data_IF_758378608992
#
_entry.id   IF_758378608992
#
_cell.length_a   1.000
_cell.length_b   1.000
_cell.length_c   1.000
_cell.angle_alpha   90.00
_cell.angle_beta   90.00
_cell.angle_gamma   90.00
#
_symmetry.space_group_name_H-M   'P 1'
#
loop_
_entity.id
_entity.type
_entity.pdbx_description
1 polymer ?
#
# COMPACT_ATOMS: atom_id res chain seq x y z
N UNK A 1 12.66 -10.72 -12.91
CA UNK A 1 11.62 -9.96 -12.44
C UNK A 1 10.07 -10.66 -12.63
N UNK A 2 10.12 -10.33 -11.95
CA UNK A 2 8.58 -11.54 -10.98
C UNK A 2 7.24 -10.90 -11.74
N UNK A 3 6.11 -11.67 -12.61
CA UNK A 3 5.09 -11.07 -12.87
C UNK A 3 3.89 -10.12 -12.24
N UNK A 4 4.14 -10.19 -10.85
CA UNK A 4 3.12 -10.03 -9.59
C UNK A 4 3.64 -9.26 -8.84
N UNK A 5 4.71 -8.52 -8.72
CA UNK A 5 5.36 -7.69 -7.42
C UNK A 5 4.20 -6.22 -7.55
N UNK A 6 2.85 -6.48 -6.94
CA UNK A 6 2.01 -5.50 -5.96
C UNK A 6 2.93 -3.93 -6.14
N UNK A 7 3.95 -4.15 -5.27
CA UNK A 7 4.88 -2.87 -5.27
C UNK A 7 5.19 -2.26 -6.74
N UNK A 8 5.41 -2.90 -7.73
CA UNK A 8 5.89 -2.37 -8.63
C UNK A 8 5.10 -2.42 -9.81
N UNK A 9 3.72 -2.82 -9.58
CA UNK A 9 2.52 -1.94 -9.65
C UNK A 9 1.94 -1.10 -9.80
N UNK A 10 2.19 -0.58 -8.32
CA UNK A 10 2.00 0.73 -7.81
C UNK A 10 2.84 1.93 -8.15
N UNK A 11 4.15 1.36 -8.60
CA UNK A 11 5.69 2.29 -8.95
C UNK A 11 4.72 2.69 -10.43
N UNK A 12 4.31 1.79 -11.13
CA UNK A 12 4.01 1.96 -12.75
C UNK A 12 3.18 3.19 -12.47
N UNK A 13 1.77 2.59 -11.85
CA UNK A 13 0.61 3.58 -11.75
C UNK A 13 1.17 4.75 -11.17
N UNK A 14 1.93 4.95 -9.97
CA UNK A 14 2.15 6.46 -9.79
C UNK A 14 3.36 6.70 -10.99
N UNK A 15 3.60 6.44 -11.83
CA UNK A 15 4.34 6.51 -12.96
C UNK A 15 6.01 6.56 -12.83
N UNK A 16 6.40 6.61 -11.92
CA UNK A 16 8.16 6.23 -10.55
C UNK A 16 7.88 5.97 -9.48
N UNK A 17 9.28 5.72 -8.90
CA UNK A 17 9.38 5.51 -7.86
C UNK A 17 9.64 6.60 -7.35
N UNK A 18 10.17 7.57 -7.28
CA UNK A 18 10.20 9.08 -7.10
C UNK A 18 8.65 9.62 -6.91
N UNK A 19 8.01 9.60 -7.46
CA UNK A 19 6.27 9.72 -7.53
C UNK A 19 5.78 9.34 -6.51
N UNK A 20 6.04 8.05 -6.62
CA UNK A 20 5.02 7.38 -5.23
C UNK A 20 5.40 7.77 -3.80
N UNK A 21 6.94 7.68 -3.59
CA UNK A 21 7.74 7.96 -2.33
C UNK A 21 7.33 9.82 -2.29
N UNK A 22 7.53 10.70 -2.86
CA UNK A 22 6.61 11.75 -2.65
C UNK A 22 5.44 11.92 -2.33
N UNK A 23 4.43 11.04 -2.96
CA UNK A 23 2.86 11.12 -2.09
C UNK A 23 2.61 10.77 -1.42
N UNK A 24 3.49 8.88 -0.60
CA UNK A 24 3.67 8.68 0.17
C UNK A 24 4.72 9.20 1.59
N UNK A 25 5.04 10.30 0.87
CA UNK A 25 5.96 11.11 2.19
C UNK A 25 7.00 10.34 2.48
N UNK A 26 7.40 9.60 2.11
CA UNK A 26 8.95 8.39 2.99
C UNK A 26 10.31 8.90 1.36
N UNK A 27 11.40 8.12 1.70
CA UNK A 27 11.89 8.35 0.90
C UNK A 27 11.87 7.56 -0.21
N UNK A 28 12.75 7.91 -1.52
CA UNK A 28 12.97 6.95 -2.28
C UNK A 28 13.58 5.45 -1.62
N UNK A 29 14.36 5.51 -1.10
CA UNK A 29 15.25 4.75 -0.60
C UNK A 29 14.34 3.51 -0.12
N UNK A 30 13.50 3.61 1.19
CA UNK A 30 12.49 3.12 1.82
C UNK A 30 11.35 2.39 0.75
N UNK A 31 11.14 3.03 -0.23
CA UNK A 31 10.29 2.33 -0.94
C UNK A 31 10.80 1.31 -1.63
N UNK A 32 12.39 1.44 -2.22
CA UNK A 32 12.90 0.53 -2.81
C UNK A 32 13.32 -0.91 -1.87
N UNK A 33 13.48 -0.52 -0.30
CA UNK A 33 13.79 -1.49 0.81
C UNK A 33 12.69 -2.48 0.53
N UNK A 34 10.97 -1.62 0.56
CA UNK A 34 10.26 -2.53 0.84
C UNK A 34 9.86 -3.56 -0.51
N UNK A 35 10.33 -3.19 -2.26
CA UNK A 35 10.86 -4.49 -2.56
C UNK A 35 12.16 -5.73 -2.71
N UNK A 36 12.90 -5.49 -1.54
CA UNK A 36 13.86 -6.72 -1.09
C UNK A 36 12.71 -8.03 -0.55
N UNK A 37 13.95 -8.79 -0.72
CA UNK A 37 13.23 -10.26 -0.27
C UNK A 37 13.42 -9.85 1.65
N UNK A 38 12.01 -10.32 1.80
CA UNK A 38 11.64 -10.60 3.21
C UNK A 38 10.92 -9.18 3.80
N UNK A 39 10.89 -8.57 2.86
CA UNK A 39 10.37 -7.08 3.45
C UNK A 39 8.85 -6.75 2.81
N UNK A 40 8.64 -6.05 3.28
CA UNK A 40 7.01 -5.58 2.53
C UNK A 40 6.53 -4.11 3.31
N UNK A 41 5.29 -4.03 2.40
CA UNK A 41 5.07 -2.21 2.92
C UNK A 41 4.84 -2.37 4.47
N UNK A 42 4.96 -1.05 4.84
CA UNK A 42 4.68 -0.93 6.14
C UNK A 42 2.55 -0.57 5.99
N UNK A 43 1.87 -1.40 7.07
CA UNK A 43 0.35 -1.58 6.87
C UNK A 43 0.27 0.34 6.38
N UNK A 44 0.70 1.26 7.54
CA UNK A 44 0.42 2.42 7.11
C UNK A 44 0.08 3.45 5.83
N UNK A 45 0.87 2.53 4.65
CA UNK A 45 1.42 3.17 3.59
C UNK A 45 0.31 2.54 2.43
N UNK A 46 -0.43 1.35 3.07
CA UNK A 46 -0.77 0.50 1.91
C UNK A 46 -2.69 0.81 1.90
N UNK A 47 -3.21 1.57 2.24
CA UNK A 47 -4.13 2.08 1.76
C UNK A 47 -4.18 3.43 0.81
N UNK A 48 -2.94 4.28 1.09
CA UNK A 48 -2.71 5.27 0.03
C UNK A 48 -2.34 4.87 -0.79
N UNK A 49 -1.20 3.61 -1.43
CA UNK A 49 -1.14 3.43 -2.65
C UNK A 49 -2.07 2.52 -2.72
N UNK A 50 -3.42 2.05 -2.28
CA UNK A 50 -5.07 1.77 -2.88
C UNK A 50 -5.49 3.19 -3.63
N UNK A 51 -5.35 3.88 -2.85
CA UNK A 51 -6.23 4.99 -3.70
C UNK A 51 -5.15 5.90 -4.64
N UNK A 52 -3.82 5.87 -4.95
CA UNK A 52 -2.99 6.13 -6.34
C UNK A 52 -3.55 5.18 -7.00
N UNK A 53 -3.50 4.39 -6.77
CA UNK A 53 -3.37 2.81 -7.99
C UNK A 53 -4.87 2.83 -8.46
N UNK A 54 -6.11 3.53 -7.68
CA UNK A 54 -7.71 3.22 -7.98
C UNK A 54 -7.85 2.09 -7.60
N UNK A 55 -7.50 1.46 -6.87
CA UNK A 55 -7.68 0.56 -6.68
C UNK A 55 -7.19 -1.01 -7.60
N UNK A 56 -6.32 -1.01 -8.18
CA UNK A 56 -5.35 -1.74 -9.04
C UNK A 56 -4.60 -2.59 -8.08
N UNK A 57 -4.04 -1.92 -6.99
CA UNK A 57 -2.96 -2.63 -6.20
C UNK A 57 -3.54 -2.19 -4.64
N UNK A 58 -4.43 -3.74 -4.31
CA UNK A 58 -5.42 -3.36 -2.69
C UNK A 58 -4.25 -3.88 -1.87
N UNK A 59 -4.56 -3.57 -0.27
CA UNK A 59 -4.17 -3.16 0.64
C UNK A 59 -3.28 -4.59 0.69
N UNK A 60 -5.02 -5.56 0.72
CA UNK A 60 -4.62 -7.39 0.77
C UNK A 60 -3.58 -7.65 -0.44
N UNK A 61 -3.30 -6.69 -1.36
CA UNK A 61 -1.75 -7.17 -2.48
C UNK A 61 -0.70 -7.27 -1.29
N UNK A 62 -0.04 -6.04 -0.76
CA UNK A 62 0.40 -5.66 -0.78
C UNK A 62 1.15 -6.40 0.85
N UNK A 63 0.01 -6.29 1.52
CA UNK A 63 0.15 -6.90 2.96
C UNK A 63 -0.91 -7.81 3.39
N UNK A 64 -0.83 -9.47 2.71
CA UNK A 64 -1.74 -10.24 2.70
C UNK A 64 -1.37 -10.69 4.62
N UNK A 65 -0.51 -10.45 5.00
CA UNK A 65 -0.25 -10.84 6.64
C UNK A 65 -1.04 -10.20 7.49
N UNK A 66 -1.71 -9.12 6.97
CA UNK A 66 -2.53 -8.29 7.51
C UNK A 66 -4.38 -8.54 7.40
N UNK A 67 -5.18 -8.18 8.36
CA UNK A 67 -6.87 -8.71 8.10
C UNK A 67 -6.63 -7.24 8.19
N UNK A 68 -7.08 -6.86 6.18
CA UNK A 68 -7.70 -5.71 6.29
C UNK A 68 -9.05 -5.51 6.52
N UNK A 69 -10.07 -6.56 6.35
CA UNK A 69 -11.41 -7.06 6.43
C UNK A 69 -11.62 -6.45 8.16
N UNK A 70 -11.21 -6.72 9.15
CA UNK A 70 -11.45 -6.60 10.40
C UNK A 70 -10.77 -4.97 10.61
N UNK A 71 -9.85 -4.23 9.95
CA UNK A 71 -9.27 -3.01 10.08
C UNK A 71 -10.94 -2.12 9.24
N UNK A 72 -11.07 -2.56 8.11
CA UNK A 72 -12.19 -1.69 7.73
C UNK A 72 -13.65 -1.77 7.92
N UNK A 73 -13.56 -2.36 9.53
CA UNK A 73 -14.96 -2.24 10.30
C UNK A 73 -15.23 -0.42 10.85
N UNK A 74 -16.14 -0.09 10.21
CA UNK A 74 -16.72 0.83 10.58
C UNK A 74 -16.56 1.38 11.93
N UNK A 75 -15.94 2.20 13.21
CA UNK A 75 -16.14 1.96 14.52
C UNK A 75 -17.62 2.57 14.69
N UNK A 76 -18.21 1.14 15.21
CA UNK A 76 -19.61 1.89 15.54
C UNK A 76 -20.27 2.65 16.91
N UNK A 77 -19.55 4.16 16.75
CA UNK A 77 -19.35 4.80 18.04
C UNK A 77 -20.10 5.68 17.56
N UNK A 78 -21.72 5.78 16.78
CA UNK A 78 -22.76 7.13 16.98
C UNK A 78 -23.91 6.73 17.12
N UNK A 79 -24.50 5.53 17.59
CA UNK A 79 -25.90 5.35 17.94
C UNK A 79 -26.20 5.29 18.98
N UNK A 80 -26.26 6.66 19.57
CA UNK A 80 -27.06 6.99 20.56
C UNK A 80 -28.21 8.11 20.21
N UNK A 81 -28.97 8.33 19.53
CA UNK A 81 -30.63 9.19 19.52
C UNK A 81 -31.43 8.97 20.72
#
# INVERSE_FOLDING_TARGET
MNEKNPLEQAIRSAGSINKLAMVLGVSKGAVWQWGLPGRQVPAEHCPAIERITGGMVRCEQLRPDVDWAYLRIPSQEGAAA
#
